data_IF_370159385787
#
_entry.id   IF_370159385787
#
_cell.length_a   1.000
_cell.length_b   1.000
_cell.length_c   1.000
_cell.angle_alpha   90.00
_cell.angle_beta   90.00
_cell.angle_gamma   90.00
#
_symmetry.space_group_name_H-M   'P 1'
#
loop_
_entity.id
_entity.type
_entity.pdbx_description
1 polymer ?
#
# COMPACT_ATOMS: atom_id res chain seq x y z
N UNK A 1 -2.53 -13.65 1.21
CA UNK A 1 -1.78 -12.86 1.38
C UNK A 1 -1.30 -12.06 0.60
N UNK A 2 -0.71 -12.16 -0.69
CA UNK A 2 0.06 -12.14 -1.27
C UNK A 2 -0.04 -10.32 -1.88
N UNK A 3 -1.49 -10.23 -1.77
CA UNK A 3 -2.04 -8.98 -2.77
C UNK A 3 -1.99 -7.79 -1.04
N UNK A 4 -2.03 -8.44 -0.21
CA UNK A 4 -2.30 -7.44 0.81
C UNK A 4 -0.52 -7.08 1.55
N UNK A 5 0.23 -7.97 1.45
CA UNK A 5 1.77 -7.93 1.38
C UNK A 5 2.52 -6.77 0.34
N UNK A 6 2.16 -6.58 -0.66
CA UNK A 6 2.22 -5.92 -2.15
C UNK A 6 1.64 -4.37 -1.69
N UNK A 7 0.11 -4.72 -1.24
CA UNK A 7 -0.47 -3.41 -1.10
C UNK A 7 0.09 -2.43 -0.27
N UNK A 8 0.99 -3.19 0.67
CA UNK A 8 1.61 -2.23 2.37
C UNK A 8 3.15 -2.41 1.55
N UNK A 9 3.72 -2.53 0.94
CA UNK A 9 4.61 -2.00 0.21
C UNK A 9 4.62 -0.77 -0.54
N UNK A 10 3.81 -1.22 -1.52
CA UNK A 10 3.25 0.27 -2.35
C UNK A 10 3.03 1.22 -1.78
N UNK A 11 2.16 1.67 -0.49
CA UNK A 11 1.70 2.63 0.20
C UNK A 11 2.91 2.98 1.24
N UNK A 12 3.89 2.08 1.17
CA UNK A 12 5.04 2.45 2.15
C UNK A 12 5.94 3.62 0.94
N UNK A 13 6.05 2.90 0.02
CA UNK A 13 7.15 3.46 -0.85
C UNK A 13 6.56 4.92 -0.92
N UNK A 14 4.81 5.36 -1.47
CA UNK A 14 4.10 6.57 -1.30
C UNK A 14 4.27 7.36 -0.43
N UNK A 15 4.22 6.49 0.86
CA UNK A 15 4.17 7.57 2.04
C UNK A 15 5.75 7.85 2.24
N UNK A 16 6.88 7.09 1.74
CA UNK A 16 8.28 7.59 2.00
C UNK A 16 8.75 9.07 1.05
N UNK A 17 8.24 8.73 -0.17
CA UNK A 17 8.16 9.93 -0.93
C UNK A 17 7.09 11.13 -0.68
N UNK A 18 6.42 11.05 -0.36
CA UNK A 18 5.10 12.06 -0.53
C UNK A 18 5.06 12.89 1.22
N UNK A 19 5.48 12.07 2.06
CA UNK A 19 4.96 12.52 3.62
C UNK A 19 6.59 13.45 4.39
N UNK A 20 6.46 14.43 4.78
CA UNK A 20 7.73 14.45 6.06
C UNK A 20 8.03 13.65 7.25
N UNK A 21 9.28 14.00 7.39
CA UNK A 21 9.72 13.08 8.42
C UNK A 21 8.50 13.03 9.84
N UNK A 22 8.42 14.21 9.44
CA UNK A 22 7.22 14.30 11.31
C UNK A 22 6.04 13.71 10.89
N UNK A 23 5.46 13.55 10.33
CA UNK A 23 4.27 12.68 9.42
C UNK A 23 4.07 11.13 9.94
N UNK A 24 5.59 10.96 9.23
CA UNK A 24 5.73 9.47 9.30
C UNK A 24 6.89 8.75 10.67
N UNK A 25 7.12 9.68 11.64
CA UNK A 25 7.81 9.69 12.64
C UNK A 25 9.42 8.70 12.49
N UNK A 26 9.55 8.87 11.11
CA UNK A 26 10.58 8.03 10.62
C UNK A 26 11.72 8.86 9.82
N UNK A 27 12.59 9.17 9.37
CA UNK A 27 13.47 10.01 8.48
C UNK A 27 12.71 9.72 6.75
N UNK A 28 11.54 10.44 6.44
CA UNK A 28 11.45 10.28 5.39
C UNK A 28 12.30 10.81 4.31
N UNK A 29 12.48 9.82 2.97
CA UNK A 29 12.89 10.24 1.43
C UNK A 29 13.90 9.03 1.94
N UNK A 30 14.04 8.17 2.57
CA UNK A 30 15.14 7.29 3.25
C UNK A 30 15.66 6.55 1.98
N UNK A 31 14.48 5.35 0.92
CA UNK A 31 14.18 4.85 -0.47
C UNK A 31 14.89 6.11 -1.38
N UNK A 32 15.30 7.28 -1.47
CA UNK A 32 15.63 7.94 -2.31
C UNK A 32 17.13 8.02 -1.80
N UNK A 33 17.54 8.47 -0.97
CA UNK A 33 18.89 8.09 -0.03
C UNK A 33 19.78 7.15 -0.54
N UNK A 34 19.01 5.77 -0.27
CA UNK A 34 19.62 4.42 -0.30
C UNK A 34 19.77 4.15 -1.83
N UNK A 35 19.47 5.27 -2.83
CA UNK A 35 19.17 4.41 -4.35
C UNK A 35 18.56 3.71 -4.50
N UNK A 36 17.52 3.08 -3.66
CA UNK A 36 16.35 1.92 -3.94
C UNK A 36 15.17 2.40 -4.89
N UNK A 37 15.01 1.44 -5.42
CA UNK A 37 14.30 1.43 -6.49
C UNK A 37 12.69 1.14 -6.50
N UNK A 38 11.71 2.23 -6.04
CA UNK A 38 10.78 2.14 -5.27
C UNK A 38 9.44 1.92 -6.19
N UNK A 39 8.06 2.16 -5.65
CA UNK A 39 6.78 1.61 -6.73
C UNK A 39 7.10 3.17 -7.91
N UNK A 40 6.69 4.72 -6.71
CA UNK A 40 6.63 5.64 -7.62
C UNK A 40 7.48 6.35 -8.12
N UNK A 41 8.93 5.66 -8.14
CA UNK A 41 10.13 6.33 -9.05
C UNK A 41 10.40 5.19 -10.55
N UNK A 42 9.59 3.98 -10.48
CA UNK A 42 9.52 3.06 -11.64
C UNK A 42 8.19 3.77 -13.01
N UNK A 43 7.21 3.20 -11.49
CA UNK A 43 5.51 3.69 -12.08
C UNK A 43 5.09 4.84 -12.57
N UNK A 44 5.43 6.51 -11.69
CA UNK A 44 5.29 7.77 -11.52
C UNK A 44 4.08 7.26 -10.11
N UNK A 45 4.09 8.43 -9.70
CA UNK A 45 3.07 8.38 -8.01
C UNK A 45 1.75 8.21 -8.49
N UNK A 46 1.26 9.01 -9.65
CA UNK A 46 -0.08 8.21 -9.34
C UNK A 46 -0.61 7.36 -10.40
N UNK A 47 0.19 6.33 -11.23
CA UNK A 47 0.08 5.28 -11.20
C UNK A 47 0.54 4.42 -10.24
N UNK A 48 1.24 4.83 -9.15
CA UNK A 48 1.44 3.53 -8.00
C UNK A 48 -0.05 3.91 -7.08
N UNK A 49 -0.85 5.33 -7.19
CA UNK A 49 -1.73 5.61 -6.71
C UNK A 49 -3.08 4.44 -7.05
N UNK A 50 -3.36 4.47 -8.50
CA UNK A 50 -3.87 3.71 -9.39
C UNK A 50 -3.83 1.91 -8.88
N UNK A 51 -2.49 1.43 -8.91
CA UNK A 51 -2.10 0.18 -8.35
C UNK A 51 -2.48 -0.11 -7.15
N UNK A 52 -1.88 0.82 -6.25
CA UNK A 52 -3.13 0.78 -4.82
C UNK A 52 -4.50 0.27 -5.05
N UNK A 53 -5.17 0.74 -5.83
CA UNK A 53 -6.79 0.66 -6.05
C UNK A 53 -7.19 -0.75 -6.11
N UNK A 54 -6.32 -1.31 -7.23
CA UNK A 54 -5.97 -2.37 -7.97
C UNK A 54 -5.55 -3.63 -7.09
N UNK A 55 -5.03 -3.34 -6.44
CA UNK A 55 -4.34 -4.21 -5.51
C UNK A 55 -5.53 -4.46 -4.47
N UNK A 56 -5.95 -3.14 -2.99
CA UNK A 56 -7.30 -3.56 -2.88
C UNK A 56 -8.79 -3.78 -3.44
N UNK A 57 -9.04 -3.72 -4.20
CA UNK A 57 -10.10 -4.75 -5.66
C UNK A 57 -9.50 -5.86 -5.46
N UNK A 58 -8.63 -6.85 -5.68
CA UNK A 58 -8.17 -7.98 -5.69
C UNK A 58 -7.84 -8.27 -4.31
N UNK A 59 -7.24 -7.80 -3.51
CA UNK A 59 -6.96 -8.01 -1.68
C UNK A 59 -8.75 -8.46 -1.78
N UNK A 60 -9.90 -7.26 -1.99
CA UNK A 60 -11.33 -7.86 -1.55
C UNK A 60 -11.90 -8.99 -2.36
N UNK A 61 -11.47 -9.04 -3.42
CA UNK A 61 -12.24 -9.99 -4.51
C UNK A 61 -11.90 -11.53 -3.68
N UNK A 62 -10.67 -11.94 -3.24
CA UNK A 62 -10.28 -12.68 -2.75
C UNK A 62 -10.84 -13.31 -1.39
N UNK A 63 -11.51 -12.88 -0.64
CA UNK A 63 -12.23 -12.90 0.48
C UNK A 63 -14.01 -13.04 0.19
N UNK A 64 -14.28 -12.88 -1.37
CA UNK A 64 -15.73 -13.39 -1.45
C UNK A 64 -15.59 -14.72 -1.26
N UNK A 65 -17.25 -15.00 -0.91
CA UNK A 65 -17.17 -16.48 -1.07
C UNK A 65 -17.07 -17.09 0.35
N UNK A 66 -16.90 -16.29 1.52
CA UNK A 66 -16.73 -16.05 3.21
C UNK A 66 -17.59 -15.86 4.18
N UNK A 67 -18.24 -16.13 4.97
CA UNK A 67 -18.96 -15.30 5.46
C UNK A 67 -18.67 -13.64 5.50
N UNK A 68 -19.42 -13.11 5.70
CA UNK A 68 -19.36 -11.19 5.71
C UNK A 68 -18.49 -10.52 7.15
N UNK A 69 -19.48 -11.60 8.25
CA UNK A 69 -18.74 -11.62 10.01
C UNK A 69 -17.19 -11.53 10.11
N UNK A 70 -17.17 -13.36 9.19
CA UNK A 70 -15.38 -13.34 9.55
C UNK A 70 -14.55 -13.10 9.01
N UNK A 71 -14.63 -11.84 7.32
CA UNK A 71 -13.91 -11.29 6.33
C UNK A 71 -13.85 -9.73 6.97
N UNK A 72 -14.74 -9.40 7.73
CA UNK A 72 -15.18 -7.99 8.46
C UNK A 72 -13.84 -7.43 8.81
N UNK A 73 -13.11 -8.28 9.80
CA UNK A 73 -11.56 -7.55 10.04
C UNK A 73 -10.58 -7.43 8.87
N UNK A 74 -10.41 -8.59 8.12
CA UNK A 74 -9.42 -8.68 6.98
C UNK A 74 -9.77 -7.28 5.79
N UNK A 75 -11.09 -7.65 5.57
CA UNK A 75 -11.34 -5.91 4.80
C UNK A 75 -11.12 -4.76 5.11
N UNK A 76 -11.26 -4.36 6.71
CA UNK A 76 -10.86 -3.40 7.75
C UNK A 76 -9.46 -2.80 7.53
N UNK A 77 -8.83 -4.14 7.70
CA UNK A 77 -7.42 -4.06 7.36
C UNK A 77 -6.72 -4.03 6.24
N UNK A 78 -7.64 -4.26 5.05
CA UNK A 78 -7.35 -3.82 3.50
C UNK A 78 -7.14 -2.63 3.49
N UNK A 79 -8.23 -1.96 3.89
CA UNK A 79 -8.61 -1.04 3.93
C UNK A 79 -8.03 0.29 4.70
N UNK A 80 -7.74 -0.11 5.68
CA UNK A 80 -6.31 0.58 6.97
C UNK A 80 -5.15 1.17 6.26
N UNK A 81 -4.97 -0.23 5.89
CA UNK A 81 -3.43 -0.11 4.27
C UNK A 81 -3.84 0.91 3.57
N UNK A 82 -4.50 0.64 2.26
CA UNK A 82 -5.21 1.31 1.56
C UNK A 82 -5.13 3.01 1.35
#
# INVERSE_FOLDING_TARGET
ARCIGLLFQVVDDILDETKSSAELGKTAGKDQIAGKLTYPKLLGLEKSKEFVKKLTRDARQHLQGFSSEKVAPLVALTDFIA
#
